data_IF_012151345358
#
_entry.id   IF_012151345358
#
_cell.length_a   1.000
_cell.length_b   1.000
_cell.length_c   1.000
_cell.angle_alpha   90.00
_cell.angle_beta   90.00
_cell.angle_gamma   90.00
#
_symmetry.space_group_name_H-M   'P 1'
#
loop_
_entity.id
_entity.type
_entity.pdbx_description
1 polymer ?
#
# COMPACT_ATOMS: atom_id res chain seq x y z
N UNK A 1 23.46 7.03 -1.22
CA UNK A 1 22.56 7.03 -0.25
C UNK A 1 21.80 5.68 -0.64
N UNK A 2 21.18 5.30 0.85
CA UNK A 2 20.43 3.98 0.28
C UNK A 2 19.16 4.53 0.74
N UNK A 3 18.70 3.92 -0.66
CA UNK A 3 17.05 4.07 -0.62
C UNK A 3 15.97 2.81 -0.93
N UNK A 4 15.38 2.13 0.14
CA UNK A 4 14.46 0.84 -0.09
C UNK A 4 15.56 -0.18 -0.26
N UNK A 5 16.68 -0.03 0.13
CA UNK A 5 17.73 -1.51 0.17
C UNK A 5 18.93 -1.45 -0.94
N UNK A 6 18.74 -0.41 -1.96
CA UNK A 6 18.98 0.16 -3.51
C UNK A 6 20.16 0.94 -2.57
N UNK A 7 21.56 0.65 -3.01
CA UNK A 7 22.51 1.49 -2.97
C UNK A 7 22.99 2.65 -4.39
N UNK A 8 22.39 4.08 -4.36
CA UNK A 8 22.67 4.88 -5.23
C UNK A 8 23.90 5.72 -5.34
N UNK A 9 24.41 5.63 -6.27
CA UNK A 9 26.09 6.30 -6.26
C UNK A 9 26.01 7.73 -6.26
N UNK A 10 25.18 7.70 -7.57
CA UNK A 10 24.45 9.37 -7.57
C UNK A 10 23.05 8.81 -7.93
N UNK A 11 22.88 10.50 -6.90
CA UNK A 11 21.99 10.80 -7.12
C UNK A 11 21.56 12.13 -6.92
N UNK A 12 20.12 12.34 -7.93
CA UNK A 12 19.59 14.11 -8.27
C UNK A 12 18.56 13.98 -7.21
N UNK A 13 18.76 15.38 -6.05
CA UNK A 13 17.48 15.53 -5.77
C UNK A 13 17.24 16.72 -6.05
N UNK A 14 15.57 16.64 -6.63
CA UNK A 14 15.18 18.47 -6.71
C UNK A 14 14.06 18.32 -5.64
N UNK A 15 14.37 19.53 -5.12
CA UNK A 15 13.65 20.52 -4.38
C UNK A 15 13.16 21.76 -4.72
N UNK A 16 11.65 21.69 -4.99
CA UNK A 16 10.96 23.08 -5.18
C UNK A 16 10.34 23.43 -3.89
N UNK A 17 11.02 24.93 -3.57
CA UNK A 17 10.22 25.55 -2.31
C UNK A 17 9.07 26.55 -3.12
N UNK A 18 8.37 26.32 -2.19
CA UNK A 18 7.01 27.03 -2.51
C UNK A 18 6.60 27.86 -1.78
N UNK A 19 6.20 29.24 -2.03
CA UNK A 19 5.34 30.45 -1.29
C UNK A 19 4.10 30.51 -1.95
N UNK A 20 2.84 30.85 -1.59
CA UNK A 20 2.90 30.53 0.14
C UNK A 20 2.23 28.89 0.47
N UNK A 21 2.71 28.68 1.73
CA UNK A 21 2.24 27.44 2.06
C UNK A 21 0.65 26.97 1.45
N UNK A 22 0.61 25.97 0.96
CA UNK A 22 -0.88 25.60 0.14
C UNK A 22 -1.83 24.47 0.50
N UNK A 23 -1.27 23.63 1.52
CA UNK A 23 -1.28 22.54 1.92
C UNK A 23 -1.83 22.12 3.52
N UNK A 24 -3.13 22.99 3.90
CA UNK A 24 -3.07 23.04 5.64
C UNK A 24 -4.51 22.12 5.62
N UNK A 25 -4.40 21.89 6.76
CA UNK A 25 -5.69 20.69 7.02
C UNK A 25 -6.81 21.62 7.35
N UNK A 26 -7.91 21.10 6.63
CA UNK A 26 -9.34 22.19 6.28
C UNK A 26 -9.52 22.81 5.44
N UNK A 27 -8.53 23.39 4.37
CA UNK A 27 -8.48 24.07 3.40
C UNK A 27 -7.77 23.77 2.22
N UNK A 28 -9.06 23.89 1.43
CA UNK A 28 -8.90 23.95 0.04
C UNK A 28 -7.61 24.34 -0.67
N UNK A 29 -6.76 23.40 -1.53
CA UNK A 29 -5.68 24.13 -1.98
C UNK A 29 -5.76 25.01 -3.42
N UNK A 30 -7.22 24.83 -4.01
CA UNK A 30 -7.61 25.63 -4.99
C UNK A 30 -9.10 26.08 -4.81
N UNK A 31 -10.01 26.81 -5.05
CA UNK A 31 -11.51 27.48 -5.57
C UNK A 31 -12.09 26.37 -6.87
N UNK A 32 -12.95 25.50 -7.08
CA UNK A 32 -13.49 25.20 -7.62
C UNK A 32 -14.29 26.32 -8.88
N UNK A 33 -14.11 26.80 -10.01
CA UNK A 33 -14.71 27.36 -10.99
C UNK A 33 -14.27 27.77 -11.90
N UNK A 34 -14.55 27.99 -13.34
CA UNK A 34 -13.85 28.36 -14.51
C UNK A 34 -12.46 29.06 -14.40
N UNK A 35 -11.45 28.80 -15.23
CA UNK A 35 -10.99 29.40 -15.14
C UNK A 35 -10.78 30.86 -15.12
N UNK A 36 -9.74 31.64 -14.51
CA UNK A 36 -9.48 32.98 -14.45
C UNK A 36 -10.35 33.62 -14.06
N UNK A 37 -12.15 32.86 -13.36
CA UNK A 37 -13.23 33.43 -12.90
C UNK A 37 -12.95 34.70 -11.85
N UNK A 38 -11.80 34.08 -11.22
CA UNK A 38 -11.37 35.23 -9.55
C UNK A 38 -9.97 35.17 -9.66
N UNK A 39 -9.42 35.86 -10.18
CA UNK A 39 -8.09 36.32 -10.36
C UNK A 39 -7.94 37.23 -9.86
N UNK A 40 -6.86 37.19 -8.28
CA UNK A 40 -6.39 37.98 -7.91
C UNK A 40 -6.13 39.39 -7.83
N UNK A 41 -6.49 40.62 -7.35
CA UNK A 41 -5.86 42.01 -7.74
C UNK A 41 -4.18 42.22 -7.65
N UNK A 42 -3.50 41.43 -7.01
CA UNK A 42 -2.34 41.14 -7.18
C UNK A 42 -1.87 41.06 -8.29
N UNK A 43 -2.50 39.88 -9.43
CA UNK A 43 -1.83 39.48 -10.73
C UNK A 43 -2.61 40.33 -11.91
N UNK A 44 -3.03 41.70 -11.06
CA UNK A 44 -4.01 42.72 -12.21
C UNK A 44 -5.08 42.34 -13.49
N UNK A 45 -5.63 41.30 -12.45
CA UNK A 45 -6.59 40.92 -13.21
C UNK A 45 -6.81 40.21 -14.20
N UNK A 46 -5.50 39.98 -15.00
CA UNK A 46 -5.49 39.54 -16.40
C UNK A 46 -4.97 37.82 -16.65
N UNK A 47 -5.82 37.33 -17.57
CA UNK A 47 -6.05 35.94 -17.71
C UNK A 47 -5.01 35.32 -18.81
N UNK A 48 -3.60 34.69 -19.10
CA UNK A 48 -3.65 34.67 -20.34
C UNK A 48 -3.21 32.40 -19.95
N UNK A 49 -3.65 31.81 -20.94
CA UNK A 49 -3.49 30.52 -21.27
C UNK A 49 -3.96 29.61 -19.85
N UNK A 50 -5.30 30.73 -19.02
CA UNK A 50 -6.18 29.93 -18.03
C UNK A 50 -5.61 29.77 -17.20
N UNK A 51 -4.22 30.72 -17.01
CA UNK A 51 -3.74 31.43 -15.53
C UNK A 51 -3.88 32.99 -15.56
N UNK A 52 -3.80 32.83 -14.01
CA UNK A 52 -4.36 34.42 -13.66
C UNK A 52 -2.38 35.26 -13.85
N UNK A 53 -2.67 35.92 -14.31
CA UNK A 53 -1.09 36.54 -14.80
C UNK A 53 -0.98 38.36 -15.18
N UNK A 54 -0.15 39.06 -14.28
CA UNK A 54 0.17 40.97 -14.70
C UNK A 54 0.49 40.64 -15.75
N UNK A 55 0.39 41.84 -16.84
CA UNK A 55 1.34 42.27 -17.27
C UNK A 55 2.00 43.45 -17.11
N UNK A 56 2.82 43.20 -17.61
CA UNK A 56 4.26 43.67 -16.65
C UNK A 56 4.01 45.40 -16.78
N UNK A 57 3.94 46.09 -15.98
CA UNK A 57 4.00 47.22 -15.16
C UNK A 57 5.48 47.71 -14.53
N UNK A 58 6.40 48.04 -14.91
CA UNK A 58 7.53 48.22 -14.31
C UNK A 58 7.51 49.16 -12.68
N UNK A 59 7.12 48.01 -11.80
CA UNK A 59 7.55 48.30 -10.24
C UNK A 59 7.99 47.39 -9.43
N UNK A 60 9.34 47.70 -8.97
CA UNK A 60 9.70 46.78 -8.13
C UNK A 60 9.05 46.38 -6.93
N UNK A 61 8.49 44.54 -6.52
CA UNK A 61 8.19 44.21 -6.13
C UNK A 61 8.38 44.63 -4.30
N UNK A 62 7.72 44.89 -3.61
CA UNK A 62 7.95 45.45 -2.12
C UNK A 62 6.97 43.82 -1.45
N UNK A 63 7.64 43.05 -1.03
CA UNK A 63 7.37 42.00 -0.16
C UNK A 63 6.72 42.60 1.24
N UNK A 64 5.06 43.31 0.98
CA UNK A 64 4.32 43.10 1.79
C UNK A 64 3.49 42.01 1.64
N UNK A 65 3.82 41.02 2.31
CA UNK A 65 2.71 39.68 3.08
C UNK A 65 1.21 40.39 3.02
N UNK A 66 0.52 39.64 1.80
CA UNK A 66 -0.86 39.61 2.17
C UNK A 66 -1.25 38.90 3.30
N UNK A 67 -1.89 40.11 4.81
CA UNK A 67 -2.49 39.70 5.74
C UNK A 67 -3.64 39.00 5.21
N UNK A 68 -3.59 37.76 5.78
CA UNK A 68 -4.84 36.90 6.21
C UNK A 68 -6.21 36.62 5.49
N UNK A 69 -5.75 35.96 4.19
CA UNK A 69 -7.28 35.27 3.61
C UNK A 69 -7.57 33.81 4.23
N UNK A 70 -7.73 33.75 5.65
CA UNK A 70 -7.98 32.46 6.31
C UNK A 70 -8.82 31.73 4.96
N UNK A 71 -8.92 30.83 4.29
CA UNK A 71 -10.26 30.01 4.16
C UNK A 71 -10.36 29.50 4.99
N UNK A 72 -11.48 29.81 5.37
CA UNK A 72 -12.60 29.22 6.76
C UNK A 72 -13.59 28.85 5.55
N UNK A 73 -14.05 27.68 6.09
CA UNK A 73 -15.06 26.71 5.45
C UNK A 73 -15.97 27.19 6.50
N UNK A 74 -17.34 27.60 6.19
CA UNK A 74 -18.65 28.23 6.63
C UNK A 74 -19.19 26.66 7.16
N UNK A 75 -19.13 26.82 8.56
CA UNK A 75 -19.92 25.37 9.09
C UNK A 75 -21.55 26.24 8.89
N UNK A 76 -22.08 25.37 8.30
CA UNK A 76 -23.18 25.27 8.13
C UNK A 76 -24.38 24.82 9.70
N UNK A 77 -24.68 25.85 10.48
CA UNK A 77 -25.56 26.19 11.54
C UNK A 77 -26.82 25.74 11.25
N UNK A 78 -27.51 24.50 11.67
CA UNK A 78 -28.45 24.28 12.80
C UNK A 78 -29.49 25.84 13.25
N UNK A 79 -30.27 25.83 12.62
CA UNK A 79 -31.62 26.58 13.11
C UNK A 79 -32.47 25.92 12.82
N UNK A 80 -33.97 25.48 13.84
CA UNK A 80 -34.67 25.09 14.27
C UNK A 80 -35.30 26.56 14.12
N UNK A 81 -36.77 26.45 13.79
CA UNK A 81 -38.42 26.93 14.23
C UNK A 81 -38.58 27.68 12.57
N UNK A 82 -39.70 26.63 12.42
CA UNK A 82 -41.18 26.60 13.21
C UNK A 82 -42.38 27.65 12.26
N UNK A 83 -42.85 27.34 11.55
CA UNK A 83 -44.01 28.11 11.12
C UNK A 83 -45.19 27.31 10.17
N UNK A 84 -46.01 26.75 10.83
CA UNK A 84 -47.50 26.01 11.01
C UNK A 84 -48.34 27.26 10.09
N UNK A 85 -49.46 26.24 9.55
CA UNK A 85 -50.10 25.54 9.07
C UNK A 85 -50.46 25.38 7.83
N UNK A 86 -51.16 23.89 7.31
CA UNK A 86 -52.49 23.98 6.71
C UNK A 86 -52.40 22.39 6.23
N UNK A 87 -53.56 21.43 6.87
CA UNK A 87 -54.23 20.51 7.02
C UNK A 87 -54.56 20.12 5.50
N UNK A 88 -54.10 17.99 4.66
CA UNK A 88 -55.51 17.55 4.79
C UNK A 88 -54.67 16.60 4.12
N UNK A 89 -55.51 15.28 3.86
CA UNK A 89 -54.96 13.74 4.19
C UNK A 89 -54.40 12.14 3.11
N UNK A 90 -54.02 11.76 3.63
CA UNK A 90 -53.20 10.71 3.15
C UNK A 90 -54.70 9.76 2.97
N UNK A 91 -54.61 9.05 1.48
CA UNK A 91 -55.09 7.78 0.89
C UNK A 91 -53.85 6.92 0.53
N UNK A 92 -54.45 5.27 1.17
CA UNK A 92 -53.93 4.31 0.79
C UNK A 92 -53.43 3.76 -0.65
N UNK A 93 -52.26 3.02 -1.37
CA UNK A 93 -52.62 1.93 -1.72
C UNK A 93 -51.46 1.09 -1.99
N UNK A 94 -51.52 0.04 -1.33
CA UNK A 94 -50.40 -1.35 -1.66
C UNK A 94 -50.02 -1.39 -2.53
N UNK A 95 -48.85 -1.50 -3.33
CA UNK A 95 -48.49 -2.96 -4.47
C UNK A 95 -47.41 -4.20 -3.50
N UNK A 96 -47.37 -4.89 -3.06
CA UNK A 96 -46.43 -6.02 -2.92
C UNK A 96 -45.98 -6.38 -4.25
N UNK A 97 -44.90 -6.79 -3.86
CA UNK A 97 -44.34 -7.78 -5.14
C UNK A 97 -42.66 -8.08 -4.23
N UNK A 98 -43.04 -9.53 -4.03
CA UNK A 98 -41.99 -10.48 -3.96
C UNK A 98 -40.78 -9.81 -3.54
N UNK A 99 -40.04 -9.23 -2.68
CA UNK A 99 -38.68 -9.76 -2.01
C UNK A 99 -37.94 -10.80 -2.20
N UNK A 100 -37.61 -11.44 -3.69
CA UNK A 100 -36.21 -11.84 -3.68
C UNK A 100 -35.25 -12.05 -2.14
N UNK A 101 -35.04 -13.11 -1.75
CA UNK A 101 -33.98 -13.35 -1.17
C UNK A 101 -32.89 -12.61 -1.53
N UNK A 102 -31.73 -11.44 -1.51
CA UNK A 102 -30.56 -10.66 -1.70
C UNK A 102 -29.57 -11.36 -0.49
N UNK A 103 -29.38 -12.63 -0.82
CA UNK A 103 -28.35 -13.47 -0.26
C UNK A 103 -26.99 -12.20 -0.66
N UNK A 104 -26.89 -11.52 0.48
CA UNK A 104 -25.39 -10.72 0.74
C UNK A 104 -24.43 -11.88 -0.20
N UNK A 105 -24.16 -11.17 -0.75
CA UNK A 105 -22.86 -11.74 -1.72
C UNK A 105 -21.62 -11.47 -1.30
N UNK A 106 -21.20 -12.21 0.05
CA UNK A 106 -20.27 -11.66 0.68
C UNK A 106 -18.82 -11.78 0.31
N UNK A 107 -18.56 -10.87 -0.20
CA UNK A 107 -17.71 -10.65 -1.65
C UNK A 107 -16.23 -9.96 -0.49
N UNK A 108 -15.19 -10.41 -0.90
CA UNK A 108 -13.85 -10.31 -0.32
C UNK A 108 -13.57 -8.45 -0.97
N UNK A 109 -13.77 -7.65 0.42
CA UNK A 109 -14.10 -6.40 -0.19
C UNK A 109 -12.96 -5.48 -0.45
N UNK A 110 -11.50 -5.78 -0.49
CA UNK A 110 -10.11 -5.38 -0.66
C UNK A 110 -9.32 -6.52 -1.91
N UNK A 111 -8.96 -6.11 -2.53
CA UNK A 111 -8.41 -6.72 -3.46
C UNK A 111 -7.22 -6.57 -3.51
N UNK A 112 -6.27 -5.19 -2.86
CA UNK A 112 -5.35 -4.91 -2.72
C UNK A 112 -4.26 -6.59 -2.32
N UNK A 113 -3.70 -7.01 -3.48
CA UNK A 113 -2.64 -8.30 -3.32
C UNK A 113 -1.10 -7.75 -3.15
N UNK A 114 -0.33 -8.47 -1.85
CA UNK A 114 1.33 -7.99 -2.05
C UNK A 114 1.69 -8.66 -3.04
N UNK A 115 1.30 -9.82 -3.65
CA UNK A 115 2.10 -10.06 -4.94
C UNK A 115 1.83 -9.56 -6.31
N UNK A 116 3.02 -9.71 -7.01
CA UNK A 116 2.70 -8.87 -8.15
C UNK A 116 2.60 -9.86 -9.20
N UNK A 117 2.03 -10.31 -9.89
CA UNK A 117 1.87 -10.90 -11.18
C UNK A 117 3.14 -10.18 -12.27
N UNK A 118 4.48 -11.54 -12.65
CA UNK A 118 4.94 -10.85 -13.47
C UNK A 118 5.28 -11.76 -15.41
N UNK A 119 5.70 -11.26 -15.42
CA UNK A 119 6.49 -12.05 -17.16
C UNK A 119 7.56 -12.36 -16.84
N UNK A 120 8.09 -13.68 -17.24
CA UNK A 120 9.38 -14.55 -17.67
C UNK A 120 10.64 -13.72 -17.44
N UNK A 121 10.94 -12.44 -18.03
CA UNK A 121 11.52 -11.20 -18.53
C UNK A 121 11.99 -10.35 -17.66
N UNK A 122 10.68 -10.11 -16.66
CA UNK A 122 10.52 -8.86 -15.32
C UNK A 122 11.95 -9.16 -14.99
N UNK A 123 13.03 -7.79 -14.86
CA UNK A 123 14.01 -7.80 -13.96
C UNK A 123 13.80 -7.45 -12.67
N UNK A 124 14.53 -7.48 -11.42
CA UNK A 124 14.06 -6.87 -9.90
C UNK A 124 13.61 -5.27 -10.18
N UNK A 125 14.91 -4.33 -11.02
CA UNK A 125 14.92 -2.93 -11.25
C UNK A 125 13.75 -2.36 -12.08
N UNK A 126 13.09 -2.99 -12.56
CA UNK A 126 12.09 -2.76 -14.00
C UNK A 126 10.88 -2.92 -12.74
N UNK A 127 10.26 -3.68 -12.22
CA UNK A 127 9.13 -3.79 -11.37
C UNK A 127 9.10 -3.28 -10.17
N UNK A 128 8.56 -2.35 -9.27
CA UNK A 128 8.71 -1.83 -8.22
C UNK A 128 9.34 -1.02 -7.64
N UNK A 129 9.63 -0.01 -6.78
CA UNK A 129 10.49 0.79 -5.71
C UNK A 129 9.98 0.84 -4.60
N UNK A 130 9.87 0.16 -3.16
CA UNK A 130 9.09 0.29 -2.07
C UNK A 130 9.33 -1.03 -1.18
N UNK A 131 8.78 -1.27 -0.43
CA UNK A 131 8.65 -2.67 1.11
C UNK A 131 7.51 -3.24 0.34
N UNK A 132 6.66 -3.45 -0.61
CA UNK A 132 5.35 -3.71 -0.91
C UNK A 132 6.21 -4.61 -1.95
N UNK A 133 7.13 -4.85 -2.46
CA UNK A 133 7.44 -5.30 -3.88
C UNK A 133 8.81 -6.40 -3.18
N UNK A 134 8.21 -7.17 -2.48
CA UNK A 134 9.54 -8.41 -1.96
C UNK A 134 8.66 -9.95 -2.79
N UNK A 135 7.20 -10.04 -3.00
CA UNK A 135 6.44 -11.23 -3.63
C UNK A 135 6.24 -10.99 -4.64
N UNK A 136 6.43 -11.81 -5.60
CA UNK A 136 6.32 -12.16 -6.88
C UNK A 136 5.68 -13.22 -7.31
N UNK A 137 4.83 -13.25 -8.54
CA UNK A 137 4.18 -14.40 -8.88
C UNK A 137 4.44 -14.41 -10.76
N UNK A 138 5.16 -15.43 -10.44
CA UNK A 138 5.89 -16.35 -11.84
C UNK A 138 5.12 -17.11 -12.61
N UNK A 139 4.79 -16.94 -14.16
CA UNK A 139 4.08 -17.68 -14.73
C UNK A 139 5.23 -19.25 -15.24
N UNK A 140 4.16 -19.75 -15.84
CA UNK A 140 5.02 -21.13 -16.27
C UNK A 140 5.73 -20.75 -17.59
N UNK A 141 6.54 -21.70 -17.65
CA UNK A 141 7.34 -22.17 -19.16
C UNK A 141 8.33 -20.57 -18.48
N UNK A 142 8.77 -20.36 -17.74
CA UNK A 142 10.08 -19.45 -17.57
C UNK A 142 11.78 -19.66 -17.49
N UNK A 143 11.66 -20.98 -18.13
CA UNK A 143 13.24 -22.30 -18.26
C UNK A 143 13.55 -21.59 -19.46
N UNK A 144 12.31 -21.59 -20.67
CA UNK A 144 12.87 -20.97 -21.94
C UNK A 144 12.73 -19.42 -22.36
N UNK A 145 12.40 -18.74 -21.58
CA UNK A 145 12.83 -17.52 -21.68
C UNK A 145 14.56 -17.04 -21.75
N UNK A 146 14.30 -15.65 -22.58
CA UNK A 146 15.70 -15.35 -23.30
C UNK A 146 16.09 -14.75 -22.18
N UNK A 147 15.38 -14.12 -21.23
CA UNK A 147 16.23 -13.39 -19.78
C UNK A 147 17.51 -13.82 -19.19
N UNK A 148 18.06 -12.81 -18.66
CA UNK A 148 19.29 -13.44 -18.24
C UNK A 148 19.41 -13.31 -16.72
N UNK A 149 20.39 -14.49 -16.42
CA UNK A 149 20.46 -14.39 -14.62
C UNK A 149 22.12 -14.37 -14.88
N UNK A 150 22.34 -13.67 -13.65
CA UNK A 150 23.70 -12.88 -13.50
C UNK A 150 23.99 -13.09 -12.05
N UNK A 151 25.01 -14.32 -11.78
CA UNK A 151 25.48 -14.64 -10.44
C UNK A 151 24.69 -15.65 -9.83
N UNK A 152 25.12 -15.89 -8.84
CA UNK A 152 24.41 -17.48 -7.96
C UNK A 152 24.62 -17.07 -6.41
N UNK A 153 23.42 -17.66 -6.21
CA UNK A 153 22.94 -17.28 -4.52
C UNK A 153 22.41 -15.53 -4.50
N UNK A 154 23.58 -14.96 -4.87
CA UNK A 154 22.96 -13.72 -4.83
C UNK A 154 23.04 -13.13 -6.48
N UNK A 155 22.08 -12.54 -6.85
CA UNK A 155 21.86 -12.40 -8.21
C UNK A 155 22.21 -10.87 -8.56
N UNK A 156 22.23 -10.10 -9.47
CA UNK A 156 22.45 -9.26 -9.96
C UNK A 156 20.98 -8.52 -9.79
N UNK A 157 20.46 -7.42 -9.31
CA UNK A 157 19.18 -6.14 -10.11
C UNK A 157 19.06 -6.65 -11.48
N UNK A 158 19.53 -6.70 -12.61
CA UNK A 158 19.60 -7.00 -13.61
C UNK A 158 19.18 -8.52 -14.34
N UNK A 159 19.34 -9.22 -13.54
CA UNK A 159 18.68 -10.77 -13.72
C UNK A 159 16.81 -10.79 -13.79
N UNK A 160 16.71 -11.40 -14.30
CA UNK A 160 15.24 -12.11 -14.34
C UNK A 160 15.19 -12.93 -12.89
N UNK A 161 13.46 -12.39 -12.33
CA UNK A 161 13.52 -12.62 -11.17
C UNK A 161 12.89 -13.82 -10.94
N UNK A 162 11.96 -14.84 -12.02
CA UNK A 162 11.50 -15.71 -12.23
C UNK A 162 12.87 -17.02 -12.32
N UNK A 163 13.38 -16.70 -13.49
CA UNK A 163 14.80 -17.62 -13.69
C UNK A 163 15.63 -17.56 -13.20
N UNK A 164 16.05 -16.78 -11.93
CA UNK A 164 16.72 -16.29 -10.73
C UNK A 164 16.75 -17.51 -9.81
N UNK A 165 15.08 -17.34 -9.45
CA UNK A 165 14.14 -18.55 -8.82
C UNK A 165 14.10 -20.24 -9.17
N UNK A 166 13.85 -20.08 -10.74
CA UNK A 166 14.41 -21.65 -10.75
C UNK A 166 16.20 -21.19 -10.34
N UNK A 167 16.77 -20.79 -11.45
CA UNK A 167 18.07 -21.28 -10.93
C UNK A 167 18.47 -21.54 -9.54
N UNK A 168 17.94 -21.26 -8.42
CA UNK A 168 18.27 -21.33 -6.82
C UNK A 168 17.75 -22.44 -6.37
N UNK A 169 16.54 -23.00 -7.68
CA UNK A 169 15.62 -24.06 -6.80
C UNK A 169 14.90 -24.00 -6.45
N UNK A 170 14.46 -22.57 -5.91
CA UNK A 170 12.55 -22.45 -5.28
C UNK A 170 11.60 -22.51 -6.21
N UNK A 171 11.49 -22.20 -7.19
CA UNK A 171 10.61 -23.14 -8.63
C UNK A 171 11.07 -23.71 -9.18
N UNK A 172 10.46 -24.42 -10.09
CA UNK A 172 10.51 -24.87 -10.97
C UNK A 172 9.61 -24.06 -12.58
N UNK A 173 9.27 -25.35 -13.67
CA UNK A 173 9.10 -24.40 -14.85
C UNK A 173 7.50 -24.51 -14.64
N UNK A 174 6.86 -24.58 -13.55
CA UNK A 174 5.33 -24.58 -13.44
C UNK A 174 4.59 -23.29 -13.12
N UNK A 175 6.04 -22.30 -12.49
CA UNK A 175 6.27 -21.10 -11.83
C UNK A 175 5.50 -21.15 -10.49
N UNK A 176 5.00 -20.11 -9.83
CA UNK A 176 4.26 -19.90 -8.67
C UNK A 176 5.31 -18.73 -7.52
N UNK A 177 4.83 -18.69 -6.68
CA UNK A 177 5.51 -16.91 -5.78
C UNK A 177 6.68 -17.34 -5.41
N UNK A 178 7.59 -16.25 -5.09
CA UNK A 178 8.96 -15.94 -5.18
C UNK A 178 9.34 -14.76 -4.01
N UNK A 179 9.66 -14.81 -2.87
CA UNK A 179 9.92 -14.09 -1.91
C UNK A 179 11.12 -13.29 -2.61
N UNK A 180 11.80 -12.00 -2.45
CA UNK A 180 13.17 -11.11 -3.14
C UNK A 180 13.37 -10.16 -1.72
N UNK A 181 14.80 -10.48 -1.54
CA UNK A 181 15.46 -9.60 -0.12
C UNK A 181 16.25 -8.88 -0.90
N UNK A 182 16.55 -7.90 -1.04
CA UNK A 182 17.42 -6.10 -1.79
C UNK A 182 18.51 -6.48 -0.88
N UNK A 183 19.90 -7.05 -0.98
CA UNK A 183 21.02 -7.03 -0.54
C UNK A 183 22.44 -6.36 -0.84
N UNK A 184 22.01 -5.10 -0.99
CA UNK A 184 22.87 -3.96 -1.16
C UNK A 184 23.43 -4.42 -2.24
N UNK A 185 24.95 -3.71 -2.27
CA UNK A 185 26.20 -4.15 -3.25
C UNK A 185 26.95 -5.07 -2.97
N UNK A 186 27.33 -5.50 -4.09
CA UNK A 186 28.10 -7.01 -4.39
C UNK A 186 29.65 -6.45 -5.26
N UNK A 187 30.55 -7.04 -4.71
CA UNK A 187 31.80 -6.32 -5.42
C UNK A 187 32.01 -7.43 -6.73
N UNK A 188 31.13 -8.48 -6.78
CA UNK A 188 31.62 -9.56 -8.00
C UNK A 188 30.26 -10.46 -7.82
N UNK A 189 29.85 -11.47 -9.34
CA UNK A 189 29.36 -12.55 -9.03
C UNK A 189 29.84 -13.73 -9.92
N UNK A 190 29.38 -14.26 -8.97
CA UNK A 190 29.70 -16.02 -9.88
C UNK A 190 29.04 -16.44 -10.69
N UNK A 191 29.51 -16.92 -11.58
CA UNK A 191 28.50 -18.28 -12.56
C UNK A 191 28.28 -19.30 -12.27
N UNK A 192 27.18 -20.03 -12.54
CA UNK A 192 27.18 -21.42 -11.87
C UNK A 192 26.17 -22.01 -13.11
N UNK A 193 26.22 -23.39 -13.32
CA UNK A 193 24.93 -23.96 -13.69
C UNK A 193 23.93 -24.67 -12.73
N UNK A 194 22.58 -24.38 -12.44
CA UNK A 194 21.64 -25.04 -11.91
C UNK A 194 20.56 -24.85 -12.59
N UNK A 195 19.69 -26.07 -12.18
CA UNK A 195 18.44 -26.31 -12.91
C UNK A 195 18.15 -26.15 -13.79
N UNK A 196 18.98 -26.90 -14.80
CA UNK A 196 18.76 -26.33 -16.49
C UNK A 196 19.22 -24.70 -16.92
N UNK A 197 19.84 -24.02 -15.69
CA UNK A 197 20.10 -22.49 -15.93
C UNK A 197 21.46 -22.14 -16.03
N UNK A 198 22.24 -21.56 -17.00
CA UNK A 198 23.20 -21.37 -16.43
C UNK A 198 23.84 -19.07 -16.75
N UNK A 199 24.34 -19.27 -15.30
CA UNK A 199 24.07 -18.20 -15.28
C UNK A 199 25.57 -17.56 -15.85
N UNK A 200 25.65 -16.27 -15.85
CA UNK A 200 26.48 -15.10 -16.22
C UNK A 200 27.34 -14.73 -14.62
N UNK A 201 28.75 -14.13 -15.08
CA UNK A 201 29.61 -14.08 -14.45
C UNK A 201 29.84 -12.34 -14.64
N UNK A 202 30.15 -11.73 -13.02
CA UNK A 202 30.32 -10.31 -13.52
C UNK A 202 30.92 -10.10 -12.48
N UNK A 203 32.15 -9.41 -12.72
CA UNK A 203 33.51 -8.82 -12.08
C UNK A 203 33.02 -7.27 -11.51
N UNK A 204 32.19 -6.64 -11.95
CA UNK A 204 31.70 -5.07 -11.57
C UNK A 204 30.97 -5.52 -10.01
N UNK A 205 30.77 -4.15 -9.23
CA UNK A 205 30.50 -3.67 -8.51
C UNK A 205 28.69 -3.46 -8.91
N UNK A 206 27.58 -4.49 -8.20
CA UNK A 206 26.33 -3.82 -8.56
C UNK A 206 25.45 -4.58 -7.57
N UNK A 207 23.92 -3.51 -7.65
CA UNK A 207 22.93 -4.06 -6.35
C UNK A 207 22.86 -5.38 -7.00
N UNK A 208 22.58 -6.17 -5.10
CA UNK A 208 22.03 -7.42 -5.32
C UNK A 208 20.60 -7.78 -5.01
N UNK A 209 20.37 -8.85 -5.23
CA UNK A 209 19.37 -9.74 -4.43
C UNK A 209 19.40 -10.97 -4.40
N UNK A 210 18.42 -11.65 -3.37
CA UNK A 210 18.26 -13.06 -2.67
C UNK A 210 16.79 -13.04 -3.66
N UNK A 211 16.77 -14.96 -3.37
CA UNK A 211 15.51 -15.41 -3.33
C UNK A 211 14.74 -16.38 -2.62
N UNK A 212 13.38 -16.22 -2.19
CA UNK A 212 13.33 -17.36 -1.00
C UNK A 212 11.86 -17.91 -1.62
N UNK A 213 11.87 -19.21 -0.93
CA UNK A 213 10.11 -19.49 -1.14
C UNK A 213 9.29 -19.05 -0.28
N UNK A 214 8.21 -18.89 -1.00
CA UNK A 214 7.00 -18.40 -0.12
C UNK A 214 6.14 -19.99 0.32
N UNK A 215 6.37 -19.97 1.73
CA UNK A 215 5.89 -21.34 2.36
C UNK A 215 4.18 -21.03 2.54
N UNK A 216 3.47 -21.75 2.60
CA UNK A 216 1.87 -21.53 3.20
C UNK A 216 2.26 -21.89 4.76
N UNK A 217 1.80 -21.26 5.80
CA UNK A 217 1.12 -22.42 7.07
C UNK A 217 -0.47 -21.82 7.94
N UNK A 218 -0.92 -22.28 8.01
CA UNK A 218 -2.25 -22.99 8.80
C UNK A 218 -1.86 -21.71 10.24
N UNK A 219 -2.90 -21.28 10.63
CA UNK A 219 -2.72 -20.45 11.60
C UNK A 219 -4.11 -20.30 12.63
N UNK A 220 -4.12 -20.29 14.03
CA UNK A 220 -5.19 -20.01 14.81
C UNK A 220 -5.75 -18.44 14.31
N UNK A 221 -7.00 -18.34 15.09
CA UNK A 221 -7.51 -16.98 15.13
C UNK A 221 -6.22 -16.00 16.43
N UNK A 222 -5.93 -16.47 17.00
CA UNK A 222 -4.81 -15.30 18.02
C UNK A 222 -3.85 -15.46 17.44
N UNK A 223 -2.91 -16.05 16.56
CA UNK A 223 -1.64 -15.80 16.09
C UNK A 223 -1.49 -14.47 15.44
N UNK A 224 0.02 -14.11 16.05
CA UNK A 224 -0.07 -12.84 15.80
C UNK A 224 1.48 -12.55 14.82
N UNK A 225 1.72 -11.84 14.27
CA UNK A 225 2.93 -11.40 13.33
C UNK A 225 4.36 -10.71 14.69
N UNK A 226 3.97 -10.79 15.69
CA UNK A 226 4.96 -10.63 16.24
C UNK A 226 5.93 -12.44 16.83
N UNK A 227 4.85 -13.33 16.96
CA UNK A 227 5.52 -14.63 16.91
C UNK A 227 5.36 -15.16 15.92
N UNK A 228 4.93 -15.14 14.59
CA UNK A 228 4.75 -15.83 13.51
C UNK A 228 6.52 -15.15 12.37
N UNK A 229 5.87 -14.06 12.69
CA UNK A 229 7.27 -13.19 11.62
C UNK A 229 7.80 -12.12 11.83
N UNK A 230 8.74 -11.56 12.82
CA UNK A 230 8.72 -10.47 13.52
C UNK A 230 9.41 -9.45 12.45
N UNK A 231 9.34 -7.99 12.33
CA UNK A 231 10.00 -7.35 11.39
C UNK A 231 11.51 -7.24 11.98
N UNK A 232 12.24 -7.38 10.45
CA UNK A 232 13.54 -7.36 10.81
C UNK A 232 14.42 -6.48 9.64
N UNK A 233 14.91 -5.59 9.45
CA UNK A 233 16.07 -4.91 8.19
C UNK A 233 16.28 -6.40 8.06
N UNK A 234 16.41 -6.45 6.82
CA UNK A 234 16.08 -4.67 5.86
C UNK A 234 14.56 -5.49 5.15
N UNK A 235 14.11 -6.60 5.59
CA UNK A 235 12.67 -7.20 5.08
C UNK A 235 12.76 -8.36 5.64
N UNK A 236 11.39 -8.21 6.29
CA UNK A 236 11.18 -9.87 7.07
C UNK A 236 10.06 -10.43 5.76
N UNK A 237 9.94 -11.64 5.44
CA UNK A 237 9.37 -12.40 4.73
C UNK A 237 8.20 -13.09 6.08
N UNK A 238 6.76 -13.42 5.56
CA UNK A 238 6.09 -14.04 6.43
C UNK A 238 5.68 -15.14 5.42
N UNK A 239 5.21 -16.13 6.05
CA UNK A 239 4.73 -17.60 4.96
C UNK A 239 2.97 -16.68 4.64
N UNK A 240 2.59 -17.18 3.20
CA UNK A 240 1.34 -17.23 3.30
C UNK A 240 0.59 -18.05 4.16
N UNK A 241 -0.61 -16.80 5.22
CA UNK A 241 -1.17 -17.25 5.92
C UNK A 241 -2.50 -18.21 5.44
N UNK A 242 -3.32 -19.19 5.96
CA UNK A 242 -4.45 -20.27 6.13
C UNK A 242 -4.83 -19.66 7.99
N UNK A 243 -6.17 -18.54 7.22
CA UNK A 243 -6.83 -18.46 8.36
C UNK A 243 -7.82 -19.60 8.36
N UNK A 244 -8.35 -19.99 9.75
CA UNK A 244 -9.66 -20.84 9.80
C UNK A 244 -10.76 -20.14 9.84
N UNK A 245 -11.86 -20.62 9.61
CA UNK A 245 -13.10 -20.18 9.72
C UNK A 245 -13.84 -19.68 10.74
N UNK A 246 -14.22 -18.87 11.60
CA UNK A 246 -14.79 -18.13 12.65
C UNK A 246 -13.75 -17.62 13.40
N UNK A 247 -13.48 -17.06 12.55
CA UNK A 247 -12.01 -15.55 13.61
C UNK A 247 -13.16 -14.39 14.08
N UNK A 248 -14.18 -14.21 13.43
CA UNK A 248 -14.59 -13.35 13.89
C UNK A 248 -15.30 -13.66 15.59
N UNK A 249 -16.21 -14.29 16.10
CA UNK A 249 -16.04 -14.58 17.29
C UNK A 249 -15.04 -15.13 17.96
N UNK A 250 -14.22 -15.22 18.19
CA UNK A 250 -12.93 -15.02 18.45
C UNK A 250 -12.66 -14.09 19.68
N UNK A 251 -12.33 -14.45 20.85
CA UNK A 251 -12.55 -13.84 22.22
C UNK A 251 -11.48 -12.43 21.86
N UNK A 252 -12.17 -11.36 21.91
CA UNK A 252 -11.38 -9.64 21.58
C UNK A 252 -9.89 -9.59 22.61
N UNK A 253 -10.24 -10.59 24.00
CA UNK A 253 -8.90 -10.09 24.84
C UNK A 253 -7.73 -11.13 24.33
N UNK A 254 -7.93 -12.01 23.57
CA UNK A 254 -6.75 -12.72 22.78
C UNK A 254 -6.62 -12.78 21.64
N UNK A 255 -7.64 -12.32 21.18
CA UNK A 255 -7.16 -11.95 19.43
C UNK A 255 -7.97 -9.76 19.46
N UNK A 256 -7.16 -9.67 19.72
CA UNK A 256 -7.28 -7.79 19.77
C UNK A 256 -6.62 -7.66 18.54
N UNK A 257 -7.25 -6.41 17.96
CA UNK A 257 -6.78 -5.77 16.95
C UNK A 257 -7.05 -3.95 16.85
N UNK A 258 -5.60 -3.67 16.72
CA UNK A 258 -4.88 -2.00 17.54
C UNK A 258 -4.57 -1.85 15.78
N UNK A 259 -5.39 -0.68 15.29
CA UNK A 259 -5.07 0.15 14.01
C UNK A 259 -6.00 -0.13 12.99
N UNK A 260 -5.88 0.44 12.21
CA UNK A 260 -6.66 0.10 10.71
C UNK A 260 -5.30 0.72 9.28
N UNK A 261 -5.68 -0.18 8.44
CA UNK A 261 -4.80 -0.38 7.37
C UNK A 261 -3.19 -0.48 7.02
N UNK A 262 -3.06 -0.16 8.82
CA UNK A 262 -1.35 -1.16 9.47
C UNK A 262 -2.14 -1.03 11.09
N UNK A 263 -1.43 -2.47 11.37
CA UNK A 263 -1.99 -3.12 12.56
C UNK A 263 -0.29 -2.78 13.12
N UNK A 264 -0.61 -3.21 14.51
CA UNK A 264 0.09 -3.35 15.34
C UNK A 264 0.49 -4.86 15.61
N UNK A 265 2.04 -5.39 15.42
CA UNK A 265 2.09 -6.95 15.39
C UNK A 265 1.40 -7.77 16.33
N UNK A 266 1.21 -6.98 17.39
CA UNK A 266 0.42 -7.71 18.81
C UNK A 266 -1.08 -8.29 18.50
N UNK A 267 -1.09 -7.42 17.15
CA UNK A 267 -2.55 -8.13 17.01
C UNK A 267 -3.04 -9.67 16.26
N UNK A 268 -3.96 -9.94 16.19
CA UNK A 268 -3.97 -10.99 15.76
C UNK A 268 -4.35 -11.04 14.16
N UNK A 269 -3.54 -11.89 13.14
CA UNK A 269 -3.72 -11.50 11.74
C UNK A 269 -4.85 -11.94 11.39
N UNK A 270 -5.82 -12.71 11.92
CA UNK A 270 -6.86 -13.47 10.42
C UNK A 270 -8.07 -12.02 11.29
N UNK A 271 -8.12 -11.59 12.54
CA UNK A 271 -9.36 -10.67 12.99
C UNK A 271 -8.60 -9.52 12.15
N UNK A 272 -7.53 -9.08 11.86
CA UNK A 272 -6.84 -7.90 11.08
C UNK A 272 -7.61 -8.08 10.02
N UNK A 273 -7.35 -9.31 9.01
CA UNK A 273 -7.79 -9.62 7.89
C UNK A 273 -8.87 -9.26 7.37
N UNK A 274 -10.21 -9.60 8.62
CA UNK A 274 -11.45 -9.56 8.79
C UNK A 274 -11.83 -7.93 8.51
N UNK A 275 -10.86 -7.41 9.84
CA UNK A 275 -11.37 -6.41 9.47
C UNK A 275 -10.83 -5.17 8.58
N UNK A 276 -9.85 -5.73 7.85
CA UNK A 276 -9.10 -4.75 6.89
C UNK A 276 -10.25 -5.34 5.37
N UNK A 277 -11.58 -6.58 5.53
CA UNK A 277 -12.37 -7.03 4.11
C UNK A 277 -10.98 -7.97 3.08
N UNK A 278 -10.21 -8.50 3.49
CA UNK A 278 -8.86 -8.64 2.77
C UNK A 278 -9.36 -10.76 2.49
N UNK A 279 -10.46 -11.35 3.66
CA UNK A 279 -10.34 -12.59 3.97
C UNK A 279 -12.70 -12.28 4.80
N UNK A 280 -13.31 -13.34 4.05
CA UNK A 280 -14.27 -13.89 4.63
C UNK A 280 -13.85 -14.60 6.60
N UNK A 281 -15.57 -14.21 7.26
CA UNK A 281 -15.23 -15.10 8.00
C UNK A 281 -15.47 -16.59 7.92
N UNK A 282 -15.23 -17.64 6.69
CA UNK A 282 -15.24 -18.68 6.27
C UNK A 282 -13.99 -19.31 6.43
N UNK A 283 -12.84 -18.09 6.21
CA UNK A 283 -11.05 -18.20 6.64
C UNK A 283 -11.04 -18.36 5.45
N UNK A 284 -9.86 -18.23 4.69
CA UNK A 284 -8.97 -18.09 3.70
C UNK A 284 -7.31 -18.18 3.40
N UNK A 285 -6.67 -17.65 2.48
CA UNK A 285 -5.39 -17.04 2.42
C UNK A 285 -5.53 -15.50 2.55
N UNK A 286 -4.15 -15.18 3.54
CA UNK A 286 -3.64 -13.81 3.92
C UNK A 286 -2.54 -13.83 3.58
N UNK A 287 -1.99 -13.05 2.83
CA UNK A 287 -0.71 -12.46 2.47
C UNK A 287 -0.60 -11.22 4.05
N UNK A 288 0.55 -11.41 4.14
CA UNK A 288 1.04 -10.59 5.47
C UNK A 288 2.57 -9.75 5.56
N UNK A 289 2.53 -8.66 5.64
CA UNK A 289 3.85 -7.99 5.00
C UNK A 289 4.01 -7.17 6.54
N UNK A 290 5.23 -7.52 7.02
CA UNK A 290 5.63 -7.13 8.40
C UNK A 290 6.39 -5.31 8.11
N UNK A 291 6.10 -4.43 9.09
CA UNK A 291 6.68 -3.22 8.50
C UNK A 291 6.81 -2.52 9.92
N UNK A 292 8.16 -1.38 9.65
CA UNK A 292 8.35 -0.39 10.60
C UNK A 292 7.02 0.13 11.80
N UNK A 293 7.29 -0.03 12.61
CA UNK A 293 6.12 0.57 14.00
C UNK A 293 5.99 1.66 13.36
N UNK A 294 4.51 2.29 13.65
CA UNK A 294 4.06 3.44 13.62
C UNK A 294 3.97 4.48 15.19
N UNK A 295 4.05 5.85 14.90
CA UNK A 295 3.91 6.60 16.24
C UNK A 295 2.07 6.66 16.48
N UNK A 296 1.34 6.58 16.17
CA UNK A 296 -0.02 6.55 16.08
C UNK A 296 -0.75 5.62 15.36
N UNK A 297 -2.03 4.55 16.08
CA UNK A 297 -2.86 3.49 15.73
C UNK A 297 -4.17 4.40 15.73
N UNK A 298 -4.98 4.28 14.50
CA UNK A 298 -5.71 4.17 14.41
C UNK A 298 -6.94 4.04 14.71
N UNK A 299 -8.23 3.93 15.40
CA UNK A 299 -9.31 2.78 15.63
C UNK A 299 -10.40 3.18 15.17
N UNK A 300 -10.58 2.25 14.82
CA UNK A 300 -11.63 2.05 13.39
C UNK A 300 -12.99 0.98 13.71
N UNK A 301 -14.45 0.95 12.68
CA UNK A 301 -15.26 -0.25 12.86
C UNK A 301 -15.37 -0.42 11.33
N UNK A 302 -15.01 -1.67 11.37
CA UNK A 302 -14.94 -2.06 9.78
C UNK A 302 -15.32 -3.74 9.77
N UNK A 303 -16.00 -3.84 8.67
CA UNK A 303 -16.59 -5.53 8.66
C UNK A 303 -17.02 -5.74 10.10
N UNK A 304 -17.64 -5.72 11.06
CA UNK A 304 -18.12 -5.98 11.99
C UNK A 304 -17.17 -6.11 13.47
N UNK A 305 -15.96 -5.62 12.71
CA UNK A 305 -14.81 -5.53 13.88
C UNK A 305 -14.80 -3.99 14.48
N UNK A 306 -14.13 -4.37 15.80
CA UNK A 306 -13.52 -2.62 16.24
C UNK A 306 -12.10 -3.00 16.77
N UNK A 307 -11.30 -1.84 15.90
CA UNK A 307 -10.02 -2.15 15.95
C UNK A 307 -9.51 -0.80 16.96
N UNK A 308 -8.92 -1.27 18.40
CA UNK A 308 -8.33 -0.23 18.94
C UNK A 308 -7.23 0.84 18.79
N UNK A 309 -6.98 1.91 19.45
CA UNK A 309 -6.17 2.70 19.13
C UNK A 309 -4.84 2.66 20.00
N UNK A 310 -3.37 3.27 19.83
CA UNK A 310 -2.49 3.16 20.14
C UNK A 310 -1.76 4.16 20.14
N UNK A 311 -1.35 5.25 20.55
CA UNK A 311 0.39 5.94 20.81
C UNK A 311 0.97 5.25 21.70
N UNK A 312 2.70 5.84 20.64
CA UNK A 312 3.66 5.87 20.94
C UNK A 312 4.22 4.26 21.31
N UNK A 313 3.71 3.01 21.03
CA UNK A 313 3.94 1.77 21.17
C UNK A 313 5.40 1.37 21.55
N UNK A 314 6.17 1.23 23.13
CA UNK A 314 7.12 1.02 22.99
C UNK A 314 7.63 -0.58 22.36
N UNK A 315 8.42 -0.80 21.40
CA UNK A 315 9.24 -2.24 21.49
C UNK A 315 8.06 -2.24 19.85
N UNK A 316 7.09 -2.55 19.76
CA UNK A 316 6.08 -3.06 18.55
C UNK A 316 6.52 -2.67 17.67
N UNK A 317 6.22 -3.49 16.87
CA UNK A 317 6.64 -3.45 15.09
C UNK A 317 5.26 -3.29 14.63
N UNK A 318 4.87 -3.32 13.28
CA UNK A 318 3.19 -3.33 12.40
C UNK A 318 3.63 -3.83 11.35
N UNK A 319 2.28 -4.53 10.78
CA UNK A 319 2.11 -5.39 9.91
C UNK A 319 0.85 -4.70 8.91
N UNK A 320 0.93 -5.32 7.74
CA UNK A 320 -0.49 -4.90 7.00
C UNK A 320 -0.28 -6.20 6.17
N UNK A 321 -1.60 -6.37 6.42
CA UNK A 321 -2.68 -7.67 5.48
C UNK A 321 -2.85 -7.52 4.02
N UNK A 322 -3.32 -8.32 3.05
CA UNK A 322 -3.25 -8.54 1.83
C UNK A 322 -3.97 -9.74 1.58
N UNK A 323 -5.10 -9.57 0.20
CA UNK A 323 -5.91 -10.47 -0.05
C UNK A 323 -5.09 -11.13 -1.53
N UNK A 324 -5.27 -12.40 -0.78
CA UNK A 324 -5.26 -13.63 -1.84
C UNK A 324 -6.47 -14.03 -2.59
N UNK A 325 -6.35 -13.34 -4.01
CA UNK A 325 -7.32 -13.73 -5.22
C UNK A 325 -6.91 -14.76 -6.37
#
# INVERSE_FOLDING_TARGET
MNIWGQIWPKAVYLVCNYSPKGNWWGHAPYKPGRPCSACPPSFGGGCRENLCYREDSERPYSPHEPEEETNEIERQRSKAQDATVQSRPRTHSPSASTGTDDSEKNEVISTQQMSQIVSCEVRLRDQCKGTTCNRYECPAGCLDSKAKVIGSVHYEMQSSICKAAIHYGILDNEGGWVDVTRQGRKNYFIKSYRNGIQSIGKYQSANSFTVSKVTVQAITCETTVEQLCPFQKPASHCPRVYCPHNCMQANPHYARVIGTRIYCDVSSICRAALHAGVVRNQGGYVDVMPVDKRKVYVASFQNGIYSESLQNPPGSKAFRVFAVV
#
